data_IF_652582048038
#
_entry.id   IF_652582048038
#
_cell.length_a   1.000
_cell.length_b   1.000
_cell.length_c   1.000
_cell.angle_alpha   90.00
_cell.angle_beta   90.00
_cell.angle_gamma   90.00
#
_symmetry.space_group_name_H-M   'P 1'
#
loop_
_entity.id
_entity.type
_entity.pdbx_description
1 polymer ?
#
# COMPACT_ATOMS: atom_id res chain seq x y z
N UNK A 1 -70.05 19.87 -23.40
CA UNK A 1 -69.85 19.18 -24.95
C UNK A 1 -68.53 18.67 -24.38
N UNK A 2 -68.29 17.32 -24.38
CA UNK A 2 -67.30 16.33 -23.67
C UNK A 2 -67.17 15.45 -24.87
N UNK A 3 -66.01 15.25 -25.40
CA UNK A 3 -66.09 14.39 -26.76
C UNK A 3 -64.83 12.92 -26.17
N UNK A 4 -65.35 12.21 -25.78
CA UNK A 4 -64.46 11.20 -25.11
C UNK A 4 -63.62 10.36 -27.24
N UNK A 5 -62.41 10.28 -27.06
CA UNK A 5 -61.80 9.51 -27.76
C UNK A 5 -61.41 7.96 -27.01
N UNK A 6 -62.01 7.05 -27.99
CA UNK A 6 -61.92 5.69 -27.54
C UNK A 6 -60.20 5.16 -28.12
N UNK A 7 -59.25 4.71 -27.36
CA UNK A 7 -58.03 4.03 -27.54
C UNK A 7 -58.52 2.55 -28.12
N UNK A 8 -57.96 1.87 -28.85
CA UNK A 8 -57.93 1.07 -29.73
C UNK A 8 -56.77 0.18 -29.35
N UNK A 9 -57.42 -1.09 -28.71
CA UNK A 9 -56.25 -1.92 -28.25
C UNK A 9 -56.08 -2.91 -29.50
N UNK A 10 -54.35 -2.80 -30.08
CA UNK A 10 -53.81 -3.93 -30.97
C UNK A 10 -53.02 -5.01 -30.28
N UNK A 11 -53.72 -5.91 -30.49
CA UNK A 11 -52.53 -7.39 -29.75
C UNK A 11 -52.49 -7.57 -30.68
N UNK A 12 -50.53 -7.59 -30.36
CA UNK A 12 -49.68 -8.25 -31.25
C UNK A 12 -49.35 -10.11 -30.49
N UNK A 13 -49.39 -10.83 -31.47
CA UNK A 13 -49.48 -11.86 -30.93
C UNK A 13 -48.08 -12.71 -31.72
N UNK A 14 -47.40 -12.74 -30.33
CA UNK A 14 -46.04 -13.10 -30.43
C UNK A 14 -45.56 -14.62 -30.55
N UNK A 15 -44.72 -15.02 -31.91
CA UNK A 15 -44.91 -16.54 -32.04
C UNK A 15 -43.60 -16.88 -31.20
N UNK A 16 -43.68 -17.80 -29.96
CA UNK A 16 -42.59 -18.40 -29.95
C UNK A 16 -41.69 -18.94 -30.44
N UNK A 17 -40.65 -18.30 -30.78
CA UNK A 17 -39.74 -19.51 -31.40
C UNK A 17 -38.48 -20.01 -30.21
N UNK A 18 -38.90 -21.47 -30.71
CA UNK A 18 -38.32 -22.30 -28.99
C UNK A 18 -36.38 -22.34 -29.36
N UNK A 19 -36.20 -21.84 -28.87
CA UNK A 19 -34.51 -21.66 -28.85
C UNK A 19 -34.42 -22.56 -27.95
N UNK A 20 -33.87 -23.76 -28.12
CA UNK A 20 -33.05 -25.03 -27.71
C UNK A 20 -31.61 -24.29 -27.23
N UNK A 21 -31.95 -24.57 -25.91
CA UNK A 21 -30.80 -24.30 -24.99
C UNK A 21 -29.79 -25.68 -25.08
N UNK A 22 -28.75 -25.12 -25.80
CA UNK A 22 -27.35 -25.97 -25.72
C UNK A 22 -27.07 -26.05 -24.39
N UNK A 23 -26.91 -27.11 -23.54
CA UNK A 23 -26.71 -27.38 -22.18
C UNK A 23 -25.01 -27.12 -22.43
N UNK A 24 -24.60 -26.23 -21.82
CA UNK A 24 -23.34 -25.72 -21.41
C UNK A 24 -22.87 -26.79 -20.54
N UNK A 25 -22.32 -27.32 -21.02
CA UNK A 25 -21.15 -28.30 -20.29
C UNK A 25 -20.17 -27.33 -19.26
N UNK A 26 -20.71 -28.12 -17.76
CA UNK A 26 -20.17 -27.52 -16.59
C UNK A 26 -18.93 -28.05 -15.97
N UNK A 27 -17.91 -27.97 -16.76
CA UNK A 27 -16.68 -27.58 -16.20
C UNK A 27 -16.67 -27.60 -15.04
N UNK A 28 -16.85 -28.83 -13.98
CA UNK A 28 -16.95 -28.76 -12.48
C UNK A 28 -15.59 -27.71 -11.86
N UNK A 29 -16.28 -27.07 -10.63
CA UNK A 29 -14.65 -25.96 -10.55
C UNK A 29 -13.52 -26.73 -10.13
N UNK A 30 -12.85 -26.39 -10.36
CA UNK A 30 -11.27 -26.83 -10.01
C UNK A 30 -11.65 -26.76 -8.93
N UNK A 31 -11.31 -27.70 -7.92
CA UNK A 31 -11.41 -27.93 -6.70
C UNK A 31 -10.12 -28.14 -6.62
N UNK A 32 -9.42 -26.21 -5.94
CA UNK A 32 -8.06 -26.15 -5.48
C UNK A 32 -7.89 -27.04 -4.41
N UNK A 33 -6.82 -28.38 -4.63
CA UNK A 33 -6.44 -28.90 -3.25
C UNK A 33 -6.18 -27.89 -2.31
N UNK A 34 -6.52 -27.79 -1.10
CA UNK A 34 -6.10 -26.98 0.15
C UNK A 34 -4.81 -27.79 0.38
N UNK A 35 -3.56 -27.20 -0.43
CA UNK A 35 -2.35 -27.13 -0.18
C UNK A 35 -2.14 -27.62 1.74
N UNK A 36 -1.17 -28.94 1.88
CA UNK A 36 -1.11 -29.60 2.96
C UNK A 36 -0.59 -28.32 4.08
N UNK A 37 -2.00 -28.30 5.36
CA UNK A 37 -1.63 -26.74 6.52
C UNK A 37 0.00 -27.33 7.13
N UNK A 38 0.90 -26.56 6.80
CA UNK A 38 1.78 -26.54 7.55
C UNK A 38 0.78 -26.43 9.03
N UNK A 39 1.17 -27.19 10.39
CA UNK A 39 0.45 -26.55 11.03
C UNK A 39 1.23 -25.26 11.80
N UNK A 40 1.07 -24.36 12.05
CA UNK A 40 1.67 -23.54 12.92
C UNK A 40 0.76 -24.31 14.32
N UNK A 41 2.18 -23.97 15.67
CA UNK A 41 2.34 -24.23 16.84
C UNK A 41 1.08 -23.42 17.45
N UNK A 42 0.42 -23.63 18.61
CA UNK A 42 -0.91 -22.64 19.28
C UNK A 42 0.34 -21.28 20.14
N UNK A 43 1.55 -21.87 20.07
CA UNK A 43 2.86 -21.05 20.29
C UNK A 43 3.50 -20.20 19.91
N UNK A 44 3.72 -20.40 17.91
CA UNK A 44 4.09 -19.22 17.04
C UNK A 44 3.00 -18.74 16.66
N UNK A 45 1.88 -18.96 16.82
CA UNK A 45 0.05 -18.31 16.53
C UNK A 45 -0.01 -16.98 17.73
N UNK A 46 0.39 -17.29 19.09
CA UNK A 46 0.75 -16.76 20.14
C UNK A 46 1.47 -15.25 20.26
N UNK A 47 2.96 -15.79 19.31
CA UNK A 47 3.88 -15.21 19.29
C UNK A 47 3.68 -14.11 18.41
N UNK A 48 2.64 -14.80 17.30
CA UNK A 48 2.69 -13.76 15.89
C UNK A 48 1.60 -12.10 16.73
N UNK A 49 0.67 -12.98 17.45
CA UNK A 49 -0.15 -11.84 17.55
C UNK A 49 0.43 -10.48 18.34
N UNK A 50 0.92 -10.70 19.53
CA UNK A 50 1.47 -10.40 20.19
C UNK A 50 2.58 -9.34 19.58
N UNK A 51 3.21 -9.55 18.39
CA UNK A 51 3.68 -8.83 17.13
C UNK A 51 2.81 -7.88 16.60
N UNK A 52 1.52 -8.89 15.98
CA UNK A 52 0.81 -7.68 16.04
C UNK A 52 0.47 -6.61 17.04
N UNK A 53 -0.23 -6.91 17.74
CA UNK A 53 -0.28 -6.49 18.66
C UNK A 53 0.90 -5.19 19.10
N UNK A 54 1.99 -5.48 19.02
CA UNK A 54 3.31 -4.66 19.53
C UNK A 54 3.26 -3.97 18.28
N UNK A 55 3.20 -3.99 17.16
CA UNK A 55 3.51 -2.91 15.69
C UNK A 55 2.09 -2.23 14.86
N UNK A 56 0.82 -2.63 16.25
CA UNK A 56 -0.51 -2.06 15.93
C UNK A 56 -1.03 -2.62 14.87
N UNK A 57 -0.66 -3.31 13.81
CA UNK A 57 -1.40 -3.85 12.30
C UNK A 57 -2.91 -3.34 12.30
N UNK A 58 -3.43 -3.81 13.43
CA UNK A 58 -4.74 -4.19 13.18
C UNK A 58 -5.34 -2.30 12.98
N UNK A 59 -4.40 -1.42 13.18
CA UNK A 59 -4.78 -0.02 13.31
C UNK A 59 -4.87 0.36 11.37
N UNK A 60 -4.39 -0.50 10.29
CA UNK A 60 -4.68 -0.41 8.98
C UNK A 60 -5.04 -1.42 8.54
N UNK A 61 -4.84 -2.62 9.10
CA UNK A 61 -4.96 -3.73 8.54
C UNK A 61 -6.07 -4.75 8.96
N UNK A 62 -7.60 -5.33 8.06
CA UNK A 62 -8.34 -5.99 8.86
C UNK A 62 -7.79 -7.31 8.94
N UNK A 63 -8.47 -8.15 9.26
CA UNK A 63 -8.06 -9.86 9.50
C UNK A 63 -7.25 -10.15 9.98
N UNK A 64 -6.16 -9.21 10.96
CA UNK A 64 -5.23 -9.40 11.56
C UNK A 64 -5.14 -10.75 13.12
N UNK A 65 -5.94 -11.33 13.11
CA UNK A 65 -6.44 -12.25 14.41
C UNK A 65 -6.79 -10.81 15.82
N UNK A 66 -6.64 -9.77 15.55
CA UNK A 66 -7.33 -9.01 16.87
C UNK A 66 -8.29 -8.02 16.64
N UNK A 67 -8.90 -8.16 17.40
CA UNK A 67 -9.89 -6.47 17.29
C UNK A 67 -9.60 -5.44 16.42
N UNK A 68 -10.52 -5.33 15.64
CA UNK A 68 -10.63 -4.12 14.75
C UNK A 68 -10.08 -2.48 15.97
N UNK A 69 -8.96 -1.78 15.09
CA UNK A 69 -9.11 -0.77 16.22
C UNK A 69 -10.63 0.39 16.67
N UNK A 70 -10.79 1.01 17.45
CA UNK A 70 -11.43 1.61 17.47
C UNK A 70 -11.42 3.08 15.88
N UNK A 71 -12.97 3.24 15.33
CA UNK A 71 -12.74 3.78 14.01
C UNK A 71 -12.09 5.10 14.16
N UNK A 72 -11.80 6.25 14.90
CA UNK A 72 -11.13 7.20 15.14
C UNK A 72 -9.40 7.05 15.69
N UNK A 73 -9.38 6.00 15.83
CA UNK A 73 -7.52 4.99 15.46
C UNK A 73 -7.72 4.23 14.47
N UNK A 74 -8.69 3.73 13.64
CA UNK A 74 -8.63 3.01 12.63
C UNK A 74 -7.85 3.84 11.49
N UNK A 75 -6.78 3.63 11.16
CA UNK A 75 -6.01 5.07 9.90
C UNK A 75 -6.68 4.91 8.76
N UNK A 76 -6.78 4.32 8.19
CA UNK A 76 -7.35 3.63 6.74
C UNK A 76 -9.37 4.11 6.74
N UNK A 77 -9.56 3.54 7.70
CA UNK A 77 -11.39 3.57 7.87
C UNK A 77 -11.55 4.90 8.10
N UNK A 78 -10.96 5.81 9.11
CA UNK A 78 -11.42 7.07 9.22
C UNK A 78 -10.64 7.84 8.21
N UNK A 79 -9.89 7.87 7.64
CA UNK A 79 -9.49 8.58 5.83
C UNK A 79 -10.60 7.98 5.17
N UNK A 80 -10.85 6.55 4.97
CA UNK A 80 -12.05 6.53 3.88
C UNK A 80 -13.36 7.41 4.30
N UNK A 81 -13.53 7.57 5.46
CA UNK A 81 -14.78 7.83 6.21
C UNK A 81 -14.51 9.72 5.87
N UNK A 82 -14.04 10.31 6.07
CA UNK A 82 -13.38 11.65 5.99
C UNK A 82 -13.78 11.87 4.69
N UNK A 83 -13.09 10.66 3.44
CA UNK A 83 -12.94 11.13 2.37
C UNK A 83 -14.00 11.33 1.66
N UNK A 84 -15.50 10.21 1.92
CA UNK A 84 -16.47 10.15 2.12
C UNK A 84 -17.64 10.99 2.68
N UNK A 85 -16.92 12.05 3.75
CA UNK A 85 -17.83 12.40 4.29
C UNK A 85 -18.52 12.16 5.55
N UNK A 86 -18.49 11.08 5.81
CA UNK A 86 -19.13 10.32 6.80
C UNK A 86 -18.85 10.33 7.93
N UNK A 87 -17.47 10.79 8.16
CA UNK A 87 -17.15 10.55 9.32
C UNK A 87 -17.32 11.84 10.82
N UNK A 88 -17.49 11.36 11.52
CA UNK A 88 -18.49 12.55 12.31
C UNK A 88 -17.74 13.71 12.95
N UNK A 89 -18.03 14.67 12.54
CA UNK A 89 -16.96 15.79 12.67
C UNK A 89 -17.75 16.78 11.70
N UNK A 90 -17.63 18.48 12.19
CA UNK A 90 -17.90 19.21 11.73
C UNK A 90 -17.76 19.32 10.44
N UNK A 91 -19.08 20.05 9.38
CA UNK A 91 -18.80 20.03 7.84
C UNK A 91 -17.48 20.88 7.62
N UNK A 92 -17.31 22.04 8.11
CA UNK A 92 -16.19 22.60 7.58
C UNK A 92 -15.10 22.07 7.87
N UNK A 93 -14.84 21.50 9.02
CA UNK A 93 -13.55 20.25 9.37
C UNK A 93 -13.42 19.33 8.69
N UNK A 94 -14.27 18.85 8.22
CA UNK A 94 -14.75 17.89 7.37
C UNK A 94 -13.86 18.20 5.84
N UNK A 95 -14.24 19.21 5.28
CA UNK A 95 -13.62 20.00 4.00
C UNK A 95 -12.64 20.24 3.90
N UNK A 96 -11.68 20.62 4.83
CA UNK A 96 -10.30 21.26 5.43
C UNK A 96 -9.76 19.85 5.41
N UNK A 97 -10.19 19.05 6.35
CA UNK A 97 -9.92 17.52 6.03
C UNK A 97 -9.53 16.94 4.73
N UNK A 98 -10.62 16.98 4.10
CA UNK A 98 -10.90 16.24 2.69
C UNK A 98 -9.83 17.05 1.61
N UNK A 99 -9.11 17.88 1.60
CA UNK A 99 -8.48 18.65 0.94
C UNK A 99 -6.76 18.09 1.25
N UNK A 100 -6.65 17.73 2.57
CA UNK A 100 -5.50 17.38 2.81
C UNK A 100 -5.26 16.11 3.07
N UNK A 101 -6.18 14.72 2.67
CA UNK A 101 -6.09 13.70 2.75
C UNK A 101 -6.10 13.18 1.22
N UNK A 102 -4.52 12.78 1.08
CA UNK A 102 -3.67 12.00 -0.07
C UNK A 102 -3.03 10.70 0.06
N UNK A 103 -3.08 9.85 1.62
CA UNK A 103 -2.82 9.27 1.66
C UNK A 103 -3.45 8.11 2.48
N UNK A 104 -3.55 6.87 2.82
CA UNK A 104 -3.39 5.28 3.79
C UNK A 104 -5.03 5.38 2.98
N UNK A 105 -5.85 5.12 2.20
CA UNK A 105 -7.18 5.00 1.76
C UNK A 105 -7.72 3.88 1.14
N UNK A 106 -6.18 2.40 1.54
CA UNK A 106 -6.13 1.14 1.17
C UNK A 106 -5.22 0.67 1.74
N UNK A 107 -5.62 -0.13 2.46
CA UNK A 107 -4.70 -1.54 3.03
C UNK A 107 -4.81 -2.64 2.70
N UNK A 108 -4.52 -3.74 2.14
CA UNK A 108 -4.67 -4.83 2.06
C UNK A 108 -5.13 -6.11 3.39
N UNK A 109 -6.43 -6.96 3.72
CA UNK A 109 -6.57 -7.42 4.75
C UNK A 109 -5.63 -8.71 4.65
N UNK A 110 -5.03 -8.90 6.01
CA UNK A 110 -4.26 -9.77 6.28
C UNK A 110 -5.03 -10.73 6.45
N UNK A 111 -6.29 -10.98 6.50
CA UNK A 111 -6.62 -12.42 6.47
C UNK A 111 -6.53 -12.86 5.30
N UNK A 112 -6.19 -14.32 4.88
CA UNK A 112 -6.03 -15.41 3.95
C UNK A 112 -4.82 -14.55 3.38
N UNK A 113 -3.80 -14.21 3.50
CA UNK A 113 -2.80 -13.25 2.15
C UNK A 113 -1.92 -14.70 1.79
N UNK A 114 -1.98 -15.49 2.90
CA UNK A 114 -1.51 -16.93 1.94
C UNK A 114 -1.61 -17.59 0.87
N UNK A 115 -3.29 -17.38 0.88
CA UNK A 115 -4.47 -17.71 0.09
C UNK A 115 -3.95 -17.04 -1.52
N UNK A 116 -3.65 -16.03 -1.17
CA UNK A 116 -3.18 -15.00 -2.67
C UNK A 116 -1.94 -15.25 -3.29
N UNK A 117 -1.24 -16.45 -2.64
CA UNK A 117 0.12 -16.78 -3.55
C UNK A 117 1.78 -16.19 -2.91
N UNK A 118 1.21 -15.32 -1.77
CA UNK A 118 2.47 -14.49 -1.80
C UNK A 118 4.12 -15.75 -1.33
N UNK A 119 5.00 -15.19 -1.45
CA UNK A 119 6.37 -15.79 -0.54
C UNK A 119 6.55 -15.29 0.55
N UNK A 120 6.65 -16.63 1.64
CA UNK A 120 6.79 -16.13 2.91
C UNK A 120 8.07 -15.31 3.20
N UNK A 121 8.69 -15.70 2.29
CA UNK A 121 10.97 -14.88 2.30
C UNK A 121 10.31 -13.60 1.74
N UNK A 122 9.44 -13.07 0.44
CA UNK A 122 9.08 -11.71 0.27
C UNK A 122 8.08 -11.14 1.52
N UNK A 123 7.16 -11.77 1.83
CA UNK A 123 6.71 -10.58 3.06
C UNK A 123 7.41 -10.37 4.33
N UNK A 124 8.54 -11.46 4.55
CA UNK A 124 9.40 -10.94 5.31
C UNK A 124 10.45 -9.74 5.05
N UNK A 125 11.06 -10.03 4.10
CA UNK A 125 11.64 -8.66 3.11
C UNK A 125 10.67 -7.37 3.50
N UNK A 126 9.62 -7.59 2.97
CA UNK A 126 8.75 -6.58 2.85
C UNK A 126 8.09 -5.80 4.31
N UNK A 127 7.83 -6.23 5.11
CA UNK A 127 7.82 -6.08 6.56
C UNK A 127 9.06 -5.18 7.35
N UNK A 128 9.99 -5.34 6.59
CA UNK A 128 11.26 -4.48 7.23
C UNK A 128 11.67 -3.49 5.89
N UNK A 129 11.25 -3.55 4.54
CA UNK A 129 11.59 -2.63 3.66
C UNK A 129 10.22 -2.36 2.96
N UNK A 130 9.24 -2.08 3.47
CA UNK A 130 7.69 -1.93 2.72
C UNK A 130 8.34 -0.88 1.43
N UNK A 131 7.74 -1.45 0.43
CA UNK A 131 7.85 -0.85 -1.07
C UNK A 131 6.16 -0.59 -1.79
N UNK A 132 5.98 0.38 -2.45
CA UNK A 132 4.41 0.27 -2.98
C UNK A 132 5.02 -0.69 -4.29
N UNK A 133 4.63 -1.53 -4.52
CA UNK A 133 4.38 -2.93 -5.47
C UNK A 133 3.80 -1.58 -6.92
N UNK A 134 2.76 -0.66 -6.50
CA UNK A 134 2.09 0.05 -7.79
C UNK A 134 3.09 1.30 -8.52
N UNK A 135 2.93 1.22 -9.79
CA UNK A 135 3.40 2.01 -9.91
C UNK A 135 3.11 3.64 -10.16
N UNK A 136 3.64 4.63 -9.51
CA UNK A 136 3.47 5.97 -9.59
C UNK A 136 2.31 6.41 -8.25
N UNK A 137 2.45 5.44 -6.85
CA UNK A 137 1.70 5.51 -5.58
C UNK A 137 2.91 5.75 -4.78
N UNK A 138 3.33 6.22 -3.99
CA UNK A 138 4.27 6.45 -2.79
C UNK A 138 3.75 5.37 -1.55
N UNK A 139 4.60 4.46 -1.46
CA UNK A 139 4.50 3.22 0.04
C UNK A 139 3.65 3.95 0.88
N UNK A 140 3.00 3.96 0.82
CA UNK A 140 1.47 3.99 2.10
C UNK A 140 2.08 3.10 3.54
N UNK A 141 2.58 1.82 3.37
CA UNK A 141 2.55 0.96 4.59
C UNK A 141 3.69 2.03 5.54
N UNK A 142 4.06 2.16 6.82
CA UNK A 142 4.98 3.00 7.89
C UNK A 142 6.25 1.68 7.58
N UNK A 143 7.53 2.11 7.42
CA UNK A 143 8.69 1.50 8.05
C UNK A 143 8.92 1.23 9.13
N UNK A 144 8.13 0.66 10.07
CA UNK A 144 8.35 0.31 11.25
C UNK A 144 9.68 -0.25 11.62
N UNK A 145 10.03 -0.54 13.16
CA UNK A 145 10.91 -1.17 13.32
C UNK A 145 11.06 -2.85 13.66
N UNK A 146 10.48 -3.21 12.59
CA UNK A 146 10.41 -4.39 12.60
C UNK A 146 12.11 -5.49 11.98
N UNK A 147 12.42 -6.50 13.71
CA UNK A 147 13.87 -6.89 12.91
C UNK A 147 13.19 -8.06 12.06
N UNK A 148 14.61 -8.72 11.84
CA UNK A 148 14.86 -9.84 10.66
C UNK A 148 13.62 -11.07 11.58
N UNK A 149 13.76 -10.78 12.70
CA UNK A 149 13.55 -12.12 14.02
C UNK A 149 11.85 -12.09 13.94
N UNK A 150 11.57 -10.53 14.24
CA UNK A 150 9.88 -10.40 14.51
C UNK A 150 9.83 -10.60 12.74
N UNK A 151 10.32 -10.20 12.13
CA UNK A 151 9.45 -10.12 10.10
C UNK A 151 9.29 -11.95 9.91
N UNK A 152 10.03 -12.71 10.03
CA UNK A 152 10.39 -13.92 10.01
C UNK A 152 9.50 -14.50 10.51
N UNK A 153 9.11 -14.65 12.22
CA UNK A 153 7.55 -15.18 12.54
C UNK A 153 6.42 -14.37 12.28
N UNK A 154 6.37 -13.14 12.00
CA UNK A 154 5.03 -12.63 11.15
C UNK A 154 5.09 -13.17 9.68
N UNK A 155 5.97 -13.18 9.24
CA UNK A 155 6.09 -13.57 7.86
C UNK A 155 5.03 -15.07 7.71
N UNK A 156 5.61 -15.82 8.52
CA UNK A 156 5.50 -17.24 9.23
C UNK A 156 3.80 -17.29 9.25
N UNK A 157 3.38 -16.46 10.29
CA UNK A 157 1.79 -16.41 10.16
C UNK A 157 1.12 -16.48 9.81
N UNK A 158 1.57 -15.01 8.67
CA UNK A 158 0.58 -14.61 7.37
C UNK A 158 1.00 -15.03 6.36
N UNK A 159 1.56 -16.03 6.29
CA UNK A 159 2.38 -17.21 4.70
C UNK A 159 2.24 -18.54 5.25
N UNK A 160 1.41 -19.24 5.87
CA UNK A 160 1.65 -20.70 6.88
C UNK A 160 1.87 -21.69 6.29
N UNK A 161 2.27 -21.50 4.55
CA UNK A 161 2.80 -22.25 3.23
C UNK A 161 4.54 -22.26 3.37
N UNK A 162 5.10 -23.25 2.95
CA UNK A 162 6.69 -23.67 3.57
C UNK A 162 6.83 -22.98 1.82
N UNK A 163 7.74 -21.85 1.22
CA UNK A 163 8.16 -21.58 0.13
C UNK A 163 9.64 -22.62 -0.54
N UNK A 164 9.89 -23.55 0.34
CA UNK A 164 11.16 -24.61 -0.40
C UNK A 164 10.28 -26.20 -0.20
N UNK A 165 8.77 -26.14 -0.03
CA UNK A 165 8.16 -27.13 -0.79
C UNK A 165 7.45 -26.81 -2.05
N UNK A 166 7.77 -25.50 -2.74
CA UNK A 166 6.74 -24.84 -3.58
C UNK A 166 6.95 -24.40 -4.77
N UNK A 167 8.74 -24.72 -4.39
CA UNK A 167 9.79 -24.46 -5.39
C UNK A 167 9.25 -25.49 -7.15
N UNK A 168 7.83 -25.04 -6.92
CA UNK A 168 7.50 -25.45 -8.63
C UNK A 168 7.89 -24.62 -9.38
N UNK A 169 8.96 -25.01 -10.30
CA UNK A 169 9.49 -24.41 -11.86
C UNK A 169 8.21 -23.59 -11.96
N UNK A 170 7.97 -22.21 -12.70
CA UNK A 170 7.14 -20.98 -13.62
C UNK A 170 7.11 -22.61 -14.69
N UNK A 171 5.81 -22.50 -14.51
CA UNK A 171 4.80 -23.47 -15.97
C UNK A 171 5.83 -23.45 -16.97
N UNK A 172 6.74 -24.77 -17.30
CA UNK A 172 7.93 -24.59 -17.86
C UNK A 172 7.15 -24.91 -19.45
N UNK A 173 5.69 -24.89 -19.63
CA UNK A 173 5.01 -25.48 -20.89
C UNK A 173 4.52 -24.29 -21.46
N UNK A 174 4.95 -22.82 -20.67
CA UNK A 174 3.57 -21.94 -21.66
C UNK A 174 4.62 -21.08 -22.57
N UNK A 175 4.16 -20.37 -23.46
CA UNK A 175 5.21 -20.17 -24.47
C UNK A 175 5.30 -18.35 -24.18
N UNK A 176 6.24 -18.11 -24.24
CA UNK A 176 6.68 -16.62 -23.45
C UNK A 176 6.52 -15.22 -24.64
N UNK A 177 6.69 -15.72 -26.35
CA UNK A 177 5.89 -14.71 -27.20
C UNK A 177 4.76 -15.04 -27.25
N UNK A 178 3.82 -16.00 -26.81
CA UNK A 178 2.53 -15.80 -27.34
C UNK A 178 1.77 -15.17 -25.82
N UNK A 179 2.09 -15.14 -25.01
CA UNK A 179 1.73 -14.55 -23.78
C UNK A 179 2.26 -13.28 -23.70
N UNK A 180 3.29 -12.67 -24.31
CA UNK A 180 3.56 -11.22 -25.03
C UNK A 180 2.56 -10.42 -25.59
N UNK A 181 2.64 -11.49 -26.60
CA UNK A 181 0.93 -11.10 -27.76
C UNK A 181 -0.13 -11.43 -26.50
N UNK A 182 -0.67 -11.79 -25.94
CA UNK A 182 -1.99 -11.87 -24.93
C UNK A 182 -2.03 -10.87 -24.03
N UNK A 183 -0.75 -10.37 -23.36
CA UNK A 183 -0.55 -9.48 -22.07
C UNK A 183 -1.16 -7.75 -22.82
N UNK A 184 -0.71 -7.59 -24.25
CA UNK A 184 -1.07 -6.70 -24.98
C UNK A 184 -2.69 -6.82 -25.30
N UNK A 185 -2.71 -8.08 -26.26
CA UNK A 185 -4.04 -8.34 -26.61
C UNK A 185 -5.39 -8.43 -26.05
N UNK A 186 -5.10 -9.09 -24.81
CA UNK A 186 -5.95 -8.98 -23.55
C UNK A 186 -5.99 -7.82 -23.01
N UNK A 187 -5.45 -6.62 -23.20
CA UNK A 187 -5.23 -5.25 -22.23
C UNK A 187 -4.74 -5.86 -21.01
N UNK A 188 -4.06 -6.26 -20.70
CA UNK A 188 -3.53 -6.10 -18.95
C UNK A 188 -2.82 -5.31 -19.09
N UNK A 189 -1.61 -4.58 -20.36
CA UNK A 189 -0.98 -3.28 -20.44
C UNK A 189 -1.74 -2.31 -19.94
N UNK A 190 -3.00 -1.99 -20.14
CA UNK A 190 -3.86 -1.06 -19.99
C UNK A 190 -3.54 -0.79 -18.30
N UNK A 191 -3.70 -1.83 -17.44
CA UNK A 191 -3.88 -1.94 -15.70
C UNK A 191 -2.33 -2.22 -15.33
N UNK A 192 -1.48 -2.98 -15.37
CA UNK A 192 -0.09 -3.86 -15.44
C UNK A 192 1.28 -3.61 -16.31
N UNK A 193 2.06 -2.44 -15.39
CA UNK A 193 3.63 -2.80 -16.08
C UNK A 193 4.41 -4.14 -15.88
N UNK A 194 4.66 -4.04 -16.92
CA UNK A 194 6.29 -5.16 -16.71
C UNK A 194 7.31 -4.88 -16.60
N UNK A 195 7.95 -3.43 -15.87
CA UNK A 195 9.09 -3.06 -16.57
C UNK A 195 10.55 -3.94 -16.72
N UNK A 196 10.80 -3.43 -17.34
CA UNK A 196 11.99 -4.11 -18.45
C UNK A 196 11.63 -5.23 -19.51
N UNK A 197 10.37 -5.33 -19.40
CA UNK A 197 10.33 -6.08 -20.68
C UNK A 197 9.72 -5.58 -21.98
N UNK A 198 9.96 -6.16 -23.01
CA UNK A 198 10.00 -5.67 -24.56
C UNK A 198 8.89 -6.26 -25.20
N UNK A 199 7.56 -5.36 -25.21
CA UNK A 199 6.29 -5.54 -25.62
C UNK A 199 5.99 -5.55 -27.38
N UNK A 200 5.48 -6.52 -27.81
CA UNK A 200 4.57 -6.27 -28.76
C UNK A 200 4.08 -4.86 -29.29
N UNK A 201 3.45 -4.54 -30.37
CA UNK A 201 2.88 -3.79 -30.75
C UNK A 201 1.01 -4.65 -30.66
N UNK A 202 -0.01 -3.82 -30.64
CA UNK A 202 -1.25 -4.36 -30.06
C UNK A 202 -1.95 -4.80 -31.86
N UNK A 203 -2.28 -6.06 -31.48
CA UNK A 203 -3.40 -6.63 -33.02
C UNK A 203 -4.39 -5.93 -33.00
N UNK A 204 -5.06 -5.28 -32.01
CA UNK A 204 -6.13 -4.24 -32.17
C UNK A 204 -6.60 -3.57 -30.61
N UNK A 205 -6.94 -2.17 -31.12
CA UNK A 205 -7.54 -1.59 -29.82
C UNK A 205 -8.42 -2.41 -28.84
N UNK A 206 -7.67 -2.13 -27.37
CA UNK A 206 -8.22 -2.57 -26.22
C UNK A 206 -8.92 -1.83 -25.87
N UNK A 207 -10.86 -1.87 -25.62
CA UNK A 207 -11.76 -1.13 -24.93
C UNK A 207 -11.46 -0.20 -23.56
N UNK A 208 -11.17 0.61 -23.93
CA UNK A 208 -10.56 1.23 -22.31
C UNK A 208 -11.91 1.15 -21.35
N UNK A 209 -13.68 0.64 -21.70
CA UNK A 209 -14.09 0.47 -20.24
C UNK A 209 -13.63 -1.07 -19.30
N UNK A 210 -12.40 -1.67 -20.35
CA UNK A 210 -11.73 -2.35 -19.55
C UNK A 210 -10.78 -2.00 -18.00
N UNK A 211 -10.21 -0.87 -18.56
CA UNK A 211 -9.59 -0.12 -17.20
C UNK A 211 -10.02 1.01 -16.60
N UNK A 212 -10.89 0.59 -15.57
CA UNK A 212 -11.16 1.95 -14.68
C UNK A 212 -10.18 2.57 -13.91
N UNK A 213 -10.41 3.78 -13.77
CA UNK A 213 -8.92 4.37 -13.16
C UNK A 213 -9.08 3.67 -11.72
N UNK A 214 -9.56 3.48 -10.55
CA UNK A 214 -9.38 3.15 -9.52
C UNK A 214 -8.43 1.32 -9.97
N UNK A 215 -8.71 0.64 -10.28
CA UNK A 215 -7.92 -0.56 -10.91
C UNK A 215 -6.85 -0.30 -11.40
N UNK A 216 -6.41 0.82 -12.78
CA UNK A 216 -5.13 1.21 -12.88
C UNK A 216 -4.01 1.76 -11.55
N UNK A 217 -4.76 2.45 -10.70
CA UNK A 217 -4.11 3.37 -9.56
C UNK A 217 -3.13 2.04 -8.72
N UNK A 218 -4.07 0.69 -8.71
CA UNK A 218 -3.79 -0.53 -7.84
C UNK A 218 -3.42 -1.33 -8.08
N UNK A 219 -2.99 -1.47 -9.77
CA UNK A 219 -2.60 -2.48 -9.97
C UNK A 219 -0.84 -2.67 -10.03
N UNK A 220 -0.52 -3.64 -9.63
CA UNK A 220 1.09 -3.75 -9.68
C UNK A 220 1.62 -4.07 -11.03
N UNK A 221 3.50 -3.63 -10.36
CA UNK A 221 3.81 -4.14 -11.54
C UNK A 221 4.47 -5.19 -11.25
N UNK A 222 3.96 -6.68 -12.62
CA UNK A 222 4.79 -7.54 -12.43
C UNK A 222 5.75 -7.59 -12.69
N UNK A 223 6.38 -6.78 -12.93
CA UNK A 223 8.41 -7.33 -12.85
C UNK A 223 8.70 -7.92 -11.31
N UNK A 224 7.78 -7.50 -10.38
CA UNK A 224 7.99 -8.03 -8.97
C UNK A 224 7.24 -9.61 -8.76
N UNK A 225 6.34 -9.47 -9.42
CA UNK A 225 5.72 -10.96 -9.07
C UNK A 225 6.43 -11.85 -8.99
N UNK A 226 7.93 -12.25 -9.97
CA UNK A 226 8.84 -13.41 -9.87
C UNK A 226 9.14 -13.19 -8.06
N UNK A 227 9.29 -12.16 -7.33
CA UNK A 227 10.05 -12.45 -5.72
C UNK A 227 8.75 -12.62 -4.87
N UNK A 228 7.90 -12.09 -5.93
CA UNK A 228 6.79 -12.09 -4.85
C UNK A 228 5.45 -12.92 -4.29
N UNK A 229 5.11 -13.82 -5.48
CA UNK A 229 4.36 -14.75 -5.87
C UNK A 229 4.75 -16.44 -5.78
N UNK A 230 4.08 -17.19 -5.74
CA UNK A 230 4.17 -18.56 -6.12
C UNK A 230 3.81 -18.84 -7.77
N UNK A 231 3.99 -19.08 -8.78
CA UNK A 231 4.25 -19.55 -9.64
C UNK A 231 2.84 -20.12 -10.16
N UNK A 232 2.20 -20.58 -9.31
CA UNK A 232 0.95 -21.93 -9.83
C UNK A 232 -0.46 -20.68 -9.51
N UNK A 233 0.00 -19.80 -8.18
CA UNK A 233 -0.83 -19.19 -7.98
C UNK A 233 -1.26 -17.44 -8.91
N UNK A 234 0.23 -17.25 -9.82
CA UNK A 234 0.40 -16.65 -10.97
C UNK A 234 -0.96 -16.60 -11.85
N UNK A 235 -0.87 -18.24 -12.57
CA UNK A 235 -1.48 -18.94 -13.53
C UNK A 235 -3.50 -18.52 -12.55
N UNK A 236 -3.94 -19.17 -11.46
CA UNK A 236 -4.83 -18.70 -10.86
C UNK A 236 -5.42 -17.05 -10.72
N UNK A 237 -4.38 -16.30 -10.41
CA UNK A 237 -4.78 -14.97 -10.62
C UNK A 237 -5.22 -14.52 -11.76
N UNK A 238 -4.47 -14.88 -12.90
CA UNK A 238 -4.91 -14.49 -14.59
C UNK A 238 -6.53 -15.16 -14.63
N UNK A 239 -6.40 -16.63 -13.92
CA UNK A 239 -7.65 -17.48 -14.89
C UNK A 239 -9.30 -16.79 -13.99
N UNK A 240 -8.78 -16.46 -12.48
CA UNK A 240 -10.11 -16.14 -11.89
C UNK A 240 -9.57 -15.12 -10.95
N UNK A 241 -9.34 -14.22 -10.55
CA UNK A 241 -8.69 -13.06 -9.29
C UNK A 241 -9.91 -13.09 -8.39
N UNK A 242 -11.12 -13.33 -8.92
CA UNK A 242 -12.12 -13.19 -8.05
C UNK A 242 -11.84 -14.07 -6.60
N UNK A 243 -11.36 -15.44 -7.41
CA UNK A 243 -11.50 -16.63 -6.32
C UNK A 243 -10.41 -16.53 -5.67
N UNK A 244 -9.10 -15.93 -5.91
CA UNK A 244 -7.88 -16.09 -5.19
C UNK A 244 -7.96 -14.38 -4.78
N UNK A 245 -8.89 -13.37 -4.55
CA UNK A 245 -8.85 -11.95 -3.73
C UNK A 245 -10.28 -11.59 -4.61
N UNK A 246 -11.56 -11.78 -3.11
CA UNK A 246 -12.58 -11.23 -3.48
C UNK A 246 -13.07 -9.91 -3.72
N UNK A 247 -11.56 -9.07 -3.19
CA UNK A 247 -11.66 -7.83 -2.84
C UNK A 247 -10.77 -7.20 -4.07
N UNK A 248 -10.56 -8.16 -5.05
CA UNK A 248 -9.57 -7.59 -5.85
C UNK A 248 -10.25 -6.80 -6.68
N UNK A 249 -9.69 -5.77 -7.58
CA UNK A 249 -10.19 -4.99 -8.50
C UNK A 249 -9.54 -5.49 -10.61
N UNK A 250 -9.20 -6.41 -10.31
CA UNK A 250 -8.56 -7.15 -11.25
C UNK A 250 -9.71 -7.90 -12.07
N UNK A 251 -10.23 -7.56 -13.37
CA UNK A 251 -11.26 -8.06 -13.52
C UNK A 251 -11.07 -10.11 -14.53
N UNK A 252 -12.13 -10.16 -14.51
CA UNK A 252 -12.29 -11.69 -15.36
C UNK A 252 -12.09 -11.10 -16.89
N UNK A 253 -11.04 -11.57 -17.41
CA UNK A 253 -10.82 -11.10 -18.81
C UNK A 253 -10.93 -12.75 -19.98
N UNK A 254 -11.61 -13.62 -19.68
CA UNK A 254 -11.91 -15.15 -19.42
C UNK A 254 -11.21 -15.34 -20.79
N UNK A 255 -9.92 -15.63 -19.95
CA UNK A 255 -8.78 -15.94 -21.01
C UNK A 255 -8.71 -17.69 -19.96
N UNK A 256 -8.32 -18.46 -21.20
CA UNK A 256 -8.55 -20.07 -21.17
C UNK A 256 -7.42 -20.18 -20.39
N UNK A 257 -7.21 -21.58 -19.88
CA UNK A 257 -6.02 -22.14 -19.13
C UNK A 257 -4.64 -22.24 -20.00
N UNK A 258 -4.49 -22.46 -21.28
CA UNK A 258 -3.60 -22.18 -22.20
C UNK A 258 -3.10 -21.37 -22.12
N UNK A 259 -3.86 -19.98 -22.58
CA UNK A 259 -3.56 -18.33 -22.34
C UNK A 259 -3.12 -17.97 -21.37
N UNK A 260 -3.65 -18.25 -19.73
CA UNK A 260 -3.19 -18.01 -18.62
C UNK A 260 -1.50 -18.71 -18.57
N UNK A 261 -1.27 -20.04 -19.09
CA UNK A 261 -0.20 -20.25 -18.84
C UNK A 261 1.15 -19.84 -19.85
N UNK A 262 0.44 -19.45 -20.44
CA UNK A 262 1.40 -18.54 -21.92
C UNK A 262 1.80 -17.26 -21.07
N UNK A 263 0.23 -16.18 -20.70
CA UNK A 263 1.19 -15.01 -19.72
C UNK A 263 1.70 -15.05 -18.89
N UNK A 264 1.54 -16.25 -17.86
CA UNK A 264 2.31 -17.00 -16.91
C UNK A 264 3.85 -16.81 -17.17
N UNK A 265 4.48 -17.56 -18.25
CA UNK A 265 5.49 -17.96 -18.55
C UNK A 265 5.81 -16.29 -19.25
N UNK A 266 5.26 -15.74 -20.02
CA UNK A 266 5.73 -14.25 -20.05
C UNK A 266 5.94 -13.34 -18.62
N UNK A 267 5.02 -13.11 -17.99
CA UNK A 267 5.43 -12.40 -16.54
C UNK A 267 6.76 -13.28 -15.53
N UNK A 268 6.69 -14.41 -15.64
CA UNK A 268 7.63 -14.87 -15.01
C UNK A 268 9.06 -15.02 -15.66
N UNK A 269 9.13 -15.27 -16.86
CA UNK A 269 10.50 -15.67 -17.36
C UNK A 269 10.68 -14.59 -18.50
N UNK A 270 10.22 -14.13 -18.93
CA UNK A 270 10.55 -13.03 -19.88
C UNK A 270 11.54 -12.04 -19.87
N UNK A 271 12.74 -12.07 -20.55
CA UNK A 271 13.99 -11.02 -20.36
C UNK A 271 13.41 -9.95 -19.51
N UNK A 272 14.18 -9.48 -18.73
CA UNK A 272 13.69 -7.89 -18.57
C UNK A 272 15.09 -7.61 -18.23
N UNK A 273 15.19 -5.82 -19.02
CA UNK A 273 15.84 -5.03 -18.86
C UNK A 273 16.53 -4.56 -16.99
N UNK A 274 17.81 -4.71 -16.58
CA UNK A 274 17.68 -4.17 -15.36
C UNK A 274 17.22 -2.72 -15.07
N UNK A 275 16.64 -2.87 -13.81
CA UNK A 275 15.88 -1.65 -13.41
C UNK A 275 16.96 -0.49 -13.87
N UNK A 276 16.51 0.90 -14.10
CA UNK A 276 17.51 1.95 -14.09
C UNK A 276 18.40 1.90 -12.32
N UNK A 277 20.11 2.90 -12.54
CA UNK A 277 20.64 3.21 -11.32
C UNK A 277 19.65 3.87 -10.78
N UNK A 278 19.36 3.57 -9.39
CA UNK A 278 18.87 4.73 -8.20
C UNK A 278 19.21 6.00 -8.73
N UNK A 279 18.47 7.43 -8.50
CA UNK A 279 19.16 8.83 -8.84
C UNK A 279 20.04 8.90 -7.59
N UNK A 280 20.85 10.17 -8.08
CA UNK A 280 22.18 10.09 -6.83
C UNK A 280 21.12 10.99 -6.04
N UNK A 281 21.78 10.59 -4.55
CA UNK A 281 20.95 11.31 -3.18
C UNK A 281 20.80 12.72 -3.44
N UNK A 282 19.49 13.44 -3.07
CA UNK A 282 19.76 15.13 -3.47
C UNK A 282 20.35 15.66 -2.46
N UNK A 283 20.95 16.52 -2.62
CA UNK A 283 22.16 17.95 -2.12
C UNK A 283 20.79 18.54 -0.97
N UNK A 284 20.81 18.79 0.24
CA UNK A 284 20.33 19.71 1.03
C UNK A 284 20.79 21.06 0.79
N UNK A 285 19.42 21.92 0.72
CA UNK A 285 19.64 23.70 0.47
C UNK A 285 20.67 24.10 1.50
N UNK A 286 20.88 24.92 1.03
CA UNK A 286 21.88 25.66 1.69
C UNK A 286 21.10 26.12 3.61
N UNK A 287 21.25 26.49 4.31
CA UNK A 287 20.67 27.49 5.39
C UNK A 287 20.16 28.61 4.69
N UNK A 288 19.09 29.57 5.54
CA UNK A 288 18.83 30.33 5.15
C UNK A 288 19.64 31.74 5.89
N UNK A 289 19.73 32.56 4.57
CA UNK A 289 20.53 34.15 5.57
C UNK A 289 19.58 34.59 6.54
N UNK A 290 18.14 34.43 6.43
CA UNK A 290 17.35 35.03 7.57
C UNK A 290 17.30 34.37 8.85
N UNK A 291 16.43 35.44 9.82
CA UNK A 291 16.21 34.71 10.87
C UNK A 291 14.71 33.41 10.89
N UNK A 292 14.40 32.53 11.51
CA UNK A 292 14.00 31.72 11.43
C UNK A 292 13.09 30.97 13.10
N UNK A 293 12.04 31.79 13.37
CA UNK A 293 12.27 31.07 14.42
C UNK A 293 11.24 29.78 14.87
N UNK A 294 10.71 29.21 15.84
CA UNK A 294 10.04 27.98 15.94
C UNK A 294 8.45 28.15 15.69
N UNK A 295 8.04 29.37 15.47
CA UNK A 295 6.54 29.59 15.41
C UNK A 295 6.40 29.68 13.49
N UNK A 296 7.34 29.64 13.41
CA UNK A 296 7.82 29.71 11.55
C UNK A 296 7.51 27.89 11.00
N UNK A 297 8.58 27.35 12.02
CA UNK A 297 8.76 25.65 11.71
C UNK A 297 7.22 24.98 12.11
N UNK A 298 6.84 25.65 13.00
CA UNK A 298 5.75 24.65 13.94
C UNK A 298 4.76 24.97 12.54
N UNK A 299 4.36 26.30 12.43
CA UNK A 299 3.02 26.33 11.00
C UNK A 299 3.63 26.05 9.79
N UNK A 300 4.62 26.01 9.38
CA UNK A 300 4.55 25.61 8.18
C UNK A 300 5.21 24.32 7.37
N UNK A 301 5.85 23.46 9.06
CA UNK A 301 6.21 21.78 8.85
C UNK A 301 5.74 21.09 9.84
N UNK A 302 5.83 21.32 11.53
CA UNK A 302 5.42 20.66 12.50
C UNK A 302 3.92 20.22 12.69
N UNK A 303 2.92 21.25 12.12
CA UNK A 303 1.40 21.33 12.21
C UNK A 303 1.09 20.97 11.54
N UNK A 304 1.52 20.61 9.79
CA UNK A 304 1.09 20.12 8.88
C UNK A 304 0.97 19.14 9.11
N UNK A 305 2.55 18.20 9.45
CA UNK A 305 2.80 17.11 9.00
C UNK A 305 2.85 15.78 10.02
N UNK A 306 4.06 16.59 11.21
CA UNK A 306 4.71 15.78 12.50
C UNK A 306 3.54 15.90 13.27
N UNK A 307 2.73 16.85 13.67
CA UNK A 307 1.43 16.73 14.93
C UNK A 307 0.45 15.36 14.74
N UNK A 308 0.11 14.76 13.66
CA UNK A 308 -0.22 13.23 12.97
C UNK A 308 -0.07 12.60 14.33
N UNK A 309 1.48 12.48 14.53
CA UNK A 309 1.63 11.27 14.83
C UNK A 309 2.55 12.10 16.09
N UNK A 310 3.20 13.49 16.13
CA UNK A 310 4.30 13.80 17.05
C UNK A 310 3.28 15.11 17.84
N UNK A 311 2.11 14.90 18.36
CA UNK A 311 1.30 15.62 19.53
C UNK A 311 0.56 15.09 20.33
N UNK A 312 0.15 15.54 21.54
CA UNK A 312 -0.99 15.29 22.51
C UNK A 312 -2.26 15.03 21.66
N UNK A 313 -2.69 13.72 21.90
CA UNK A 313 -4.03 13.45 21.35
C UNK A 313 -4.89 14.24 21.85
N UNK A 314 -6.22 14.48 21.04
CA UNK A 314 -7.14 15.52 20.97
C UNK A 314 -6.81 16.93 20.44
N UNK A 315 -5.22 17.04 20.20
CA UNK A 315 -4.91 18.25 19.99
C UNK A 315 -5.04 18.96 18.42
N UNK A 316 -5.05 17.90 17.54
CA UNK A 316 -5.02 18.66 16.18
C UNK A 316 -6.31 18.69 15.97
N UNK A 317 -6.93 20.17 16.12
CA UNK A 317 -7.82 20.63 15.22
C UNK A 317 -7.42 21.14 14.04
N UNK A 318 -7.42 21.10 12.89
CA UNK A 318 -8.04 20.87 11.59
C UNK A 318 -7.33 20.59 10.97
N UNK A 319 -5.80 20.23 11.18
CA UNK A 319 -4.45 20.13 10.12
C UNK A 319 -4.00 18.29 10.68
N UNK A 320 -4.31 17.79 11.25
CA UNK A 320 -4.25 16.56 11.65
C UNK A 320 -5.39 15.27 11.81
N UNK A 321 -6.46 15.89 11.52
CA UNK A 321 -8.12 15.97 12.06
C UNK A 321 -8.25 15.08 13.70
N UNK A 322 -8.95 14.48 13.45
CA UNK A 322 -9.87 13.81 15.05
C UNK A 322 -8.81 12.48 14.94
N UNK A 323 -8.50 12.36 15.77
CA UNK A 323 -7.69 11.00 16.53
C UNK A 323 -6.18 11.64 16.41
N UNK A 324 -5.87 12.32 16.17
CA UNK A 324 -4.29 12.69 16.37
C UNK A 324 -3.60 12.20 17.52
N UNK A 325 -3.34 10.46 17.33
CA UNK A 325 -3.34 10.08 18.75
C UNK A 325 -1.93 9.94 18.94
N UNK A 326 -0.87 11.11 18.72
CA UNK A 326 0.33 10.98 19.31
C UNK A 326 1.25 9.92 18.42
N UNK A 327 0.73 9.59 17.53
CA UNK A 327 2.11 8.21 16.41
C UNK A 327 1.25 7.00 16.70
N UNK A 328 -0.35 6.85 16.22
CA UNK A 328 -0.90 5.91 16.19
C UNK A 328 -1.11 5.11 17.16
N UNK A 329 -1.20 5.76 17.98
CA UNK A 329 -1.33 4.97 19.45
C UNK A 329 -0.01 5.01 19.90
N UNK A 330 0.95 4.67 19.28
CA UNK A 330 2.15 4.65 20.10
C UNK A 330 2.70 5.94 20.48
N UNK A 331 2.71 6.45 21.35
CA UNK A 331 3.20 7.65 21.98
C UNK A 331 4.28 8.25 21.06
N UNK A 332 4.48 8.06 20.26
CA UNK A 332 5.66 8.25 19.21
C UNK A 332 6.85 8.42 19.98
N UNK A 333 7.24 7.95 20.62
CA UNK A 333 8.27 7.53 21.55
C UNK A 333 8.12 8.64 22.41
N UNK A 334 7.06 9.45 23.09
CA UNK A 334 6.31 10.12 23.88
C UNK A 334 7.14 11.57 23.04
N UNK A 335 7.34 12.08 21.95
CA UNK A 335 8.00 13.31 21.17
C UNK A 335 6.73 13.92 20.48
N UNK A 336 6.87 15.21 21.15
CA UNK A 336 5.32 16.20 21.35
C UNK A 336 6.13 16.96 20.34
N UNK A 337 5.96 17.45 19.11
CA UNK A 337 6.47 18.54 18.72
C UNK A 337 4.92 19.64 18.72
N UNK A 338 4.58 19.45 19.22
CA UNK A 338 3.29 21.21 19.50
C UNK A 338 3.51 22.03 20.52
N UNK A 339 4.69 21.72 21.04
CA UNK A 339 5.28 23.28 21.68
C UNK A 339 6.78 23.21 21.59
N UNK A 340 7.37 24.84 22.55
CA UNK A 340 8.61 24.34 22.18
C UNK A 340 9.51 23.31 23.12
N UNK A 341 8.43 23.72 24.33
CA UNK A 341 9.64 22.47 25.14
C UNK A 341 9.36 21.30 24.93
N UNK A 342 8.19 20.86 23.88
CA UNK A 342 8.30 19.51 23.59
C UNK A 342 8.60 18.77 22.91
N UNK A 343 9.46 19.61 21.39
CA UNK A 343 10.68 19.89 20.63
C UNK A 343 11.89 19.68 21.48
N UNK A 344 11.75 20.49 22.66
CA UNK A 344 13.37 20.26 23.15
C UNK A 344 13.38 19.37 24.15
N UNK A 345 12.50 18.88 24.47
CA UNK A 345 12.35 17.31 25.54
C UNK A 345 12.92 16.05 24.63
N UNK A 346 12.83 16.07 23.29
CA UNK A 346 13.16 14.65 22.18
C UNK A 346 12.58 13.68 22.51
N UNK A 347 12.64 12.61 22.04
CA UNK A 347 12.55 11.17 21.81
C UNK A 347 12.84 10.47 22.59
N UNK A 348 11.84 9.31 23.30
CA UNK A 348 12.31 8.28 24.01
C UNK A 348 13.01 7.14 22.85
N UNK A 349 14.41 6.66 23.55
CA UNK A 349 14.97 5.68 22.65
C UNK A 349 14.19 4.04 22.89
N UNK A 350 14.69 2.89 22.65
CA UNK A 350 14.43 1.77 22.95
C UNK A 350 14.81 1.34 24.43
N UNK A 351 15.94 1.95 25.45
CA UNK A 351 16.41 1.79 25.95
C UNK A 351 15.12 2.74 27.10
N UNK A 352 14.28 3.59 26.45
CA UNK A 352 13.29 4.12 27.39
C UNK A 352 14.13 5.90 27.99
N UNK A 353 15.58 5.72 27.59
CA UNK A 353 16.26 7.24 27.45
C UNK A 353 15.99 7.80 26.78
N UNK A 354 15.42 9.62 27.27
CA UNK A 354 14.89 10.24 26.37
C UNK A 354 16.42 10.76 25.80
N UNK A 355 16.86 11.78 24.38
CA UNK A 355 17.32 11.88 23.60
C UNK A 355 16.66 13.35 22.62
N UNK A 356 17.75 13.78 22.40
CA UNK A 356 16.91 15.02 21.29
C UNK A 356 17.12 15.07 20.04
N UNK A 357 16.54 15.20 19.73
CA UNK A 357 15.84 15.05 17.87
C UNK A 357 17.24 15.69 16.71
N UNK A 358 17.08 16.67 17.81
CA UNK A 358 17.98 18.00 16.71
C UNK A 358 19.44 17.84 17.14
N UNK A 359 20.20 16.71 17.73
CA UNK A 359 21.74 16.74 18.04
C UNK A 359 22.38 16.02 16.44
N UNK A 360 23.52 16.39 16.19
CA UNK A 360 23.86 16.16 15.16
C UNK A 360 24.54 14.43 15.37
N UNK A 361 24.65 13.59 14.38
CA UNK A 361 25.20 12.40 13.67
C UNK A 361 26.67 12.56 13.29
N UNK A 362 27.03 11.35 13.79
CA UNK A 362 28.90 11.20 12.89
C UNK A 362 29.16 12.12 11.79
N UNK A 363 28.46 12.35 11.09
CA UNK A 363 28.49 13.07 9.65
C UNK A 363 28.11 15.02 10.40
N UNK A 364 28.03 15.39 11.37
CA UNK A 364 27.37 16.50 11.58
C UNK A 364 25.73 16.77 11.12
N UNK A 365 25.11 15.72 10.38
CA UNK A 365 24.04 16.43 9.78
C UNK A 365 22.99 15.97 10.87
N UNK A 366 21.60 16.71 11.60
CA UNK A 366 21.21 16.81 12.67
C UNK A 366 20.05 15.72 12.51
N UNK A 367 19.79 15.09 13.29
CA UNK A 367 19.16 13.54 13.73
C UNK A 367 17.80 13.84 12.63
N UNK A 368 16.97 14.38 12.92
CA UNK A 368 15.72 14.97 12.22
C UNK A 368 15.73 15.61 10.89
N UNK A 369 17.04 15.58 10.04
CA UNK A 369 16.86 16.07 9.19
C UNK A 369 17.45 14.70 8.21
N UNK A 370 18.47 14.05 8.54
CA UNK A 370 18.88 12.51 8.16
C UNK A 370 17.43 11.63 8.12
N UNK A 371 16.25 11.91 8.84
CA UNK A 371 15.29 10.98 9.31
C UNK A 371 14.16 11.57 8.13
N UNK A 372 14.42 13.26 7.40
CA UNK A 372 13.68 13.80 6.60
C UNK A 372 14.52 13.37 5.29
N UNK A 373 15.72 13.12 4.97
CA UNK A 373 16.09 13.01 3.80
C UNK A 373 15.99 11.65 3.92
N UNK A 374 16.53 10.74 4.50
CA UNK A 374 16.22 9.17 4.50
C UNK A 374 14.35 9.02 3.65
N UNK A 375 13.53 9.41 4.16
CA UNK A 375 12.08 9.25 3.63
C UNK A 375 11.94 9.95 2.50
N UNK A 376 12.74 11.16 1.53
CA UNK A 376 13.12 11.08 0.06
C UNK A 376 13.70 9.97 -0.67
N UNK A 377 14.25 9.48 -0.20
CA UNK A 377 14.97 8.14 -0.50
C UNK A 377 14.29 7.23 -0.52
N UNK A 378 13.48 6.61 0.48
CA UNK A 378 12.62 5.86 0.64
C UNK A 378 11.61 5.80 -0.40
N UNK A 379 11.25 7.12 -0.96
CA UNK A 379 10.09 7.77 -2.04
C UNK A 379 10.83 7.53 -3.26
N UNK A 380 11.74 7.57 -3.86
CA UNK A 380 12.96 7.24 -4.43
C UNK A 380 13.16 6.15 -5.02
N UNK A 381 12.64 4.82 -3.87
CA UNK A 381 12.53 3.35 -3.90
C UNK A 381 14.09 3.16 -3.39
N UNK A 382 14.59 3.92 -3.28
CA UNK A 382 16.03 3.86 -2.56
C UNK A 382 16.19 3.26 -1.03
N UNK A 383 17.34 2.16 -0.70
CA UNK A 383 16.72 1.68 1.25
C UNK A 383 17.57 2.59 1.91
N UNK A 384 17.53 3.09 2.75
CA UNK A 384 18.27 3.57 4.10
C UNK A 384 18.45 3.20 5.02
N UNK A 385 19.51 3.50 5.54
CA UNK A 385 19.64 2.62 6.77
C UNK A 385 19.02 3.53 8.22
N UNK A 386 18.91 4.81 7.55
CA UNK A 386 17.83 5.73 8.94
C UNK A 386 16.61 5.61 8.27
N UNK A 387 15.35 5.31 9.07
CA UNK A 387 14.50 5.14 8.83
C UNK A 387 13.19 6.75 8.21
N UNK A 388 13.17 6.52 7.46
CA UNK A 388 12.83 7.91 6.58
C UNK A 388 11.39 8.39 8.16
N UNK A 389 10.86 9.83 8.19
CA UNK A 389 9.94 10.31 8.34
C UNK A 389 9.67 11.43 7.56
N UNK A 390 8.52 11.57 7.29
CA UNK A 390 7.29 11.26 8.28
C UNK A 390 6.78 9.54 7.58
N UNK A 391 6.34 8.97 8.63
CA UNK A 391 6.14 7.47 8.58
C UNK A 391 4.73 7.52 7.53
N UNK A 392 5.24 6.61 6.57
CA UNK A 392 3.39 6.28 5.71
C UNK A 392 3.08 7.68 5.00
N UNK A 393 3.44 9.33 5.53
CA UNK A 393 3.46 10.24 4.68
C UNK A 393 4.08 10.77 3.56
N UNK A 394 3.78 11.30 2.58
CA UNK A 394 4.48 12.18 1.65
C UNK A 394 5.96 12.87 2.54
N UNK A 395 7.36 12.67 1.65
CA UNK A 395 7.98 13.13 1.92
C UNK A 395 8.19 14.87 2.02
N UNK A 396 8.55 15.43 3.26
CA UNK A 396 8.85 16.93 2.93
C UNK A 396 9.46 17.30 1.48
N UNK A 397 9.13 18.58 1.16
CA UNK A 397 9.65 19.52 0.34
C UNK A 397 11.50 19.95 0.38
N UNK A 398 12.14 19.81 -0.18
CA UNK A 398 13.85 20.56 0.03
C UNK A 398 13.74 22.21 0.98
N UNK A 399 13.06 22.63 0.52
CA UNK A 399 12.38 23.90 1.82
C UNK A 399 11.86 24.08 2.46
N UNK A 400 11.41 22.79 3.35
CA UNK A 400 10.80 22.29 4.36
C UNK A 400 11.55 21.81 5.07
N UNK A 401 12.54 21.20 4.58
CA UNK A 401 13.66 20.77 5.43
C UNK A 401 14.95 21.56 5.57
N UNK A 402 14.84 22.61 4.86
CA UNK A 402 15.69 23.49 4.75
C UNK A 402 15.07 24.76 6.22
N UNK A 403 14.24 25.02 5.85
CA UNK A 403 13.62 25.78 6.90
C UNK A 403 13.98 24.90 8.43
N UNK A 404 13.52 23.33 8.83
CA UNK A 404 14.16 23.12 9.93
C UNK A 404 15.54 23.38 9.96
N UNK A 405 16.13 22.87 9.10
CA UNK A 405 17.51 23.04 9.52
C UNK A 405 18.16 24.21 9.72
N UNK A 406 17.88 25.11 8.95
CA UNK A 406 18.14 26.91 9.18
C UNK A 406 17.73 26.99 10.63
N UNK A 407 16.60 26.61 11.14
CA UNK A 407 16.05 26.77 12.68
C UNK A 407 16.77 26.06 13.56
N UNK A 408 17.62 25.13 13.19
CA UNK A 408 18.39 24.06 13.76
C UNK A 408 20.10 25.10 13.88
N UNK A 409 20.73 25.81 12.84
CA UNK A 409 21.63 26.08 12.99
C UNK A 409 21.96 27.16 13.48
N UNK A 410 20.44 27.65 13.83
CA UNK A 410 20.42 29.11 14.72
C UNK A 410 20.10 28.73 16.01
N UNK A 411 20.47 27.75 16.44
CA UNK A 411 20.29 27.12 17.74
C UNK A 411 19.26 27.33 18.68
N UNK A 412 18.24 27.14 17.57
CA UNK A 412 16.48 26.79 17.81
C UNK A 412 15.94 28.04 18.45
N UNK A 413 15.86 29.41 17.80
CA UNK A 413 15.27 30.18 18.64
C UNK A 413 13.63 30.08 18.81
N UNK A 414 13.13 30.69 19.90
CA UNK A 414 11.69 30.23 20.41
C UNK A 414 10.64 30.86 19.51
#
# INVERSE_FOLDING_TARGET
MIAARAVVAAAAVIGAVGCRERAASQVPPATVARDATTTTTPRDESQALALIAKYECNRCHDGTGLAAAPADRHCVQCHREIRAGTFAAAPADLAIWQDHLHSLLVAPSLAHVGDRGLRRAWVAAFLQHPIDVRPGLPASMPRLAIDATDAAILAAYLVPFDDDAVTAAPPADGDIAAGAQLFVDRGCVGCHRLTGATLPPASAPVPAALHPADAIALAPDLALARARLRPDRVVAWIVDPIAVDSATLMPRLGVTAVEARDLAAFVLRAPLAPPPAPPPPETRLPVLARAVGFDEVSARVFRKVCWHCHAQPDYALGDGGPGNTGGFGFLARGLDLSSYEGAASGSRGDDGRRRGIFGPLPDGTPRVIAHLMARRREEQGVDSAIRGMPLGFPALSLEEIQLVETWIDQGRPE
#
